data_IF_811659500536
#
_entry.id   IF_811659500536
#
_cell.length_a   1.000
_cell.length_b   1.000
_cell.length_c   1.000
_cell.angle_alpha   90.00
_cell.angle_beta   90.00
_cell.angle_gamma   90.00
#
_symmetry.space_group_name_H-M   'P 1'
#
loop_
_entity.id
_entity.type
_entity.pdbx_description
1 polymer ?
#
# COMPACT_ATOMS: atom_id res chain seq x y z
N UNK A 1 -1.53 15.24 7.55
CA UNK A 1 -0.24 14.75 6.29
C UNK A 1 -0.20 12.87 6.94
N UNK A 2 -0.46 12.34 6.06
CA UNK A 2 -0.76 11.04 5.85
C UNK A 2 0.98 10.48 5.71
N UNK A 3 1.67 9.99 6.89
CA UNK A 3 2.73 9.53 6.33
C UNK A 3 3.01 8.39 5.56
N UNK A 4 3.23 8.46 4.38
CA UNK A 4 3.46 7.29 3.40
C UNK A 4 4.73 6.77 3.84
N UNK A 5 4.73 5.34 3.55
CA UNK A 5 5.94 4.46 3.88
C UNK A 5 6.64 4.56 2.64
N UNK A 6 8.71 4.81 2.85
CA UNK A 6 9.04 4.48 1.69
C UNK A 6 8.50 2.93 0.51
N UNK A 7 8.10 1.77 0.95
CA UNK A 7 7.38 1.14 0.11
C UNK A 7 6.32 1.48 -0.70
N UNK A 8 5.59 2.31 -0.14
CA UNK A 8 4.11 2.60 -1.06
C UNK A 8 4.65 4.00 -1.92
N UNK A 9 5.74 4.73 -1.90
CA UNK A 9 6.31 5.21 -2.58
C UNK A 9 6.91 4.62 -3.92
N UNK A 10 7.73 3.49 -3.52
CA UNK A 10 8.10 2.48 -4.70
C UNK A 10 7.22 1.75 -5.57
N UNK A 11 6.34 1.47 -5.04
CA UNK A 11 4.82 0.92 -4.96
C UNK A 11 4.35 2.04 -6.68
N UNK A 12 3.73 3.40 -6.21
CA UNK A 12 3.74 4.02 -6.91
C UNK A 12 4.46 4.26 -8.00
N UNK A 13 5.85 4.17 -7.96
CA UNK A 13 6.39 4.53 -8.60
C UNK A 13 6.65 3.58 -9.61
N UNK A 14 6.90 2.07 -9.94
CA UNK A 14 6.80 0.89 -10.35
C UNK A 14 5.31 0.90 -11.07
N UNK A 15 4.41 1.62 -10.33
CA UNK A 15 2.86 1.64 -11.22
C UNK A 15 3.07 2.58 -12.50
N UNK A 16 3.21 3.75 -12.29
CA UNK A 16 3.29 4.71 -13.29
C UNK A 16 4.21 4.71 -14.22
N UNK A 17 5.66 3.57 -14.32
CA UNK A 17 6.79 3.21 -15.16
C UNK A 17 5.75 2.11 -15.81
N UNK A 18 5.07 1.33 -15.32
CA UNK A 18 4.25 0.18 -16.14
C UNK A 18 3.18 1.20 -17.25
N UNK A 19 2.18 1.92 -15.92
CA UNK A 19 1.35 2.80 -16.81
C UNK A 19 2.07 3.68 -18.27
N UNK A 20 3.11 3.99 -18.10
CA UNK A 20 3.37 4.64 -18.96
C UNK A 20 4.27 3.87 -20.13
N UNK A 21 4.67 2.79 -19.86
CA UNK A 21 4.88 1.59 -20.69
C UNK A 21 3.28 0.84 -21.87
N UNK A 22 2.18 0.90 -21.12
CA UNK A 22 1.03 0.32 -21.45
C UNK A 22 0.52 1.85 -22.19
N UNK A 23 0.87 2.69 -21.64
CA UNK A 23 0.60 4.06 -22.40
C UNK A 23 0.91 4.56 -24.15
N UNK A 24 2.22 4.33 -23.74
CA UNK A 24 3.13 3.96 -25.06
C UNK A 24 3.19 3.09 -26.35
N UNK A 25 2.63 1.55 -26.02
CA UNK A 25 2.26 0.85 -26.17
C UNK A 25 1.19 0.64 -27.29
N UNK A 26 -0.15 0.97 -26.48
CA UNK A 26 -1.04 1.56 -27.20
C UNK A 26 -1.44 2.68 -27.89
N UNK A 27 -0.82 3.48 -27.27
CA UNK A 27 -0.49 5.20 -28.41
C UNK A 27 0.51 4.85 -29.85
N UNK A 28 1.07 4.19 -29.53
CA UNK A 28 2.19 3.59 -30.99
C UNK A 28 1.28 3.07 -31.76
N UNK A 29 0.63 1.94 -31.46
CA UNK A 29 -0.11 1.43 -32.43
C UNK A 29 -1.53 2.50 -32.83
N UNK A 30 -1.98 2.84 -32.42
CA UNK A 30 -2.64 4.05 -32.48
C UNK A 30 -2.50 4.94 -33.85
N UNK A 31 -1.32 5.24 -33.66
CA UNK A 31 -0.38 6.81 -34.18
C UNK A 31 -0.67 5.63 -35.57
N UNK A 32 -0.34 4.63 -36.10
CA UNK A 32 0.12 3.46 -37.15
C UNK A 32 -1.56 3.63 -37.32
N UNK A 33 -2.34 3.26 -36.50
CA UNK A 33 -3.76 3.12 -37.20
C UNK A 33 -4.68 3.92 -37.74
N UNK A 34 -4.52 4.76 -36.65
CA UNK A 34 -5.50 6.75 -36.94
C UNK A 34 -4.77 7.03 -37.83
N UNK A 35 -3.78 7.13 -37.74
CA UNK A 35 -2.57 7.86 -38.74
C UNK A 35 -3.25 7.78 -40.33
N UNK A 36 -2.99 6.73 -40.53
CA UNK A 36 -3.49 5.96 -41.93
C UNK A 36 -5.16 6.26 -41.90
N UNK A 37 -5.71 5.76 -40.75
CA UNK A 37 -7.49 5.80 -41.38
C UNK A 37 -7.95 7.14 -40.98
N UNK A 38 -7.87 8.34 -40.01
CA UNK A 38 -8.36 9.28 -39.61
C UNK A 38 -7.38 10.67 -40.12
N UNK A 39 -6.31 10.65 -40.78
CA UNK A 39 -5.68 11.46 -41.08
C UNK A 39 -4.44 11.83 -40.41
N UNK A 40 -3.20 12.73 -40.88
CA UNK A 40 -2.18 13.14 -40.35
C UNK A 40 -2.46 14.01 -38.98
N UNK A 41 -3.61 14.69 -39.01
CA UNK A 41 -4.02 15.65 -37.62
C UNK A 41 -3.79 14.73 -36.46
N UNK A 42 -5.07 13.66 -36.29
CA UNK A 42 -4.74 12.37 -35.89
C UNK A 42 -3.55 11.38 -35.25
N UNK A 43 -2.86 11.51 -36.17
CA UNK A 43 -1.35 10.61 -36.34
C UNK A 43 -0.59 11.69 -35.08
N UNK A 44 -0.98 12.92 -35.37
CA UNK A 44 -0.48 13.85 -34.68
C UNK A 44 -0.55 14.02 -33.21
N UNK A 45 -1.50 13.91 -32.90
CA UNK A 45 -2.36 13.78 -31.56
C UNK A 45 -1.91 12.84 -30.79
N UNK A 46 -1.75 11.14 -31.43
CA UNK A 46 -1.68 10.15 -31.23
C UNK A 46 0.43 9.98 -30.79
N UNK A 47 0.95 10.73 -31.52
CA UNK A 47 2.34 10.64 -31.32
C UNK A 47 2.77 11.71 -30.36
N UNK A 48 1.69 12.78 -30.16
CA UNK A 48 2.02 14.04 -28.96
C UNK A 48 1.70 13.05 -27.37
N UNK A 49 0.86 11.93 -27.76
CA UNK A 49 0.72 11.23 -26.30
C UNK A 49 1.82 10.38 -26.08
N UNK A 50 2.34 9.64 -26.98
CA UNK A 50 3.16 8.85 -26.90
C UNK A 50 5.01 9.75 -26.78
N UNK A 51 5.28 10.82 -27.34
CA UNK A 51 5.86 11.98 -26.31
C UNK A 51 5.76 11.85 -25.00
N UNK A 52 4.52 12.32 -24.37
CA UNK A 52 4.09 12.70 -23.36
C UNK A 52 4.85 10.96 -22.47
N UNK A 53 4.42 10.19 -23.13
CA UNK A 53 4.78 8.91 -22.32
C UNK A 53 6.09 8.75 -22.22
N UNK A 54 6.80 8.79 -23.05
CA UNK A 54 8.19 9.07 -23.35
C UNK A 54 8.76 9.56 -22.23
N UNK A 55 8.06 10.80 -22.67
CA UNK A 55 9.04 12.16 -21.25
C UNK A 55 8.90 11.63 -20.24
N UNK A 56 7.93 11.47 -19.57
CA UNK A 56 7.57 11.09 -17.95
C UNK A 56 8.30 9.74 -17.83
N UNK A 57 8.28 9.14 -18.59
CA UNK A 57 9.54 7.34 -18.75
C UNK A 57 10.63 7.93 -18.36
N UNK A 58 11.26 8.98 -18.95
CA UNK A 58 12.43 9.73 -18.76
C UNK A 58 12.37 10.26 -17.68
N UNK A 59 11.63 11.01 -17.49
CA UNK A 59 11.78 12.07 -16.15
C UNK A 59 11.67 10.61 -14.94
N UNK A 60 11.12 9.71 -14.74
CA UNK A 60 11.32 8.54 -13.48
C UNK A 60 12.40 7.95 -14.05
N UNK A 61 12.72 7.93 -14.95
CA UNK A 61 14.23 6.95 -15.08
C UNK A 61 15.68 8.10 -14.64
N UNK A 62 15.72 9.06 -14.88
CA UNK A 62 16.48 10.03 -14.25
C UNK A 62 16.05 10.17 -12.60
N UNK A 63 15.21 10.27 -12.06
CA UNK A 63 14.88 10.17 -10.69
C UNK A 63 15.04 9.01 -9.67
N UNK A 64 15.06 7.60 -10.81
CA UNK A 64 15.21 6.37 -10.07
C UNK A 64 16.31 6.37 -8.50
N UNK A 65 17.27 7.01 -8.33
CA UNK A 65 18.15 7.43 -6.75
C UNK A 65 16.93 7.84 -6.02
N UNK A 66 16.17 9.00 -6.51
CA UNK A 66 15.52 9.88 -5.03
C UNK A 66 14.30 10.01 -6.04
N UNK A 67 13.24 8.92 -5.17
CA UNK A 67 11.78 8.39 -6.25
C UNK A 67 11.23 9.71 -5.94
N UNK A 68 10.42 10.40 -6.63
CA UNK A 68 9.69 11.82 -6.88
C UNK A 68 8.49 11.09 -5.57
N UNK A 69 7.60 12.63 -4.90
CA UNK A 69 7.01 12.63 -4.08
C UNK A 69 5.44 11.78 -4.81
N UNK A 70 4.59 11.29 -4.21
CA UNK A 70 3.82 10.46 -4.42
C UNK A 70 2.66 11.32 -5.04
N UNK A 71 2.76 12.86 -4.74
CA UNK A 71 1.84 13.58 -5.71
C UNK A 71 2.24 13.72 -6.59
N UNK A 72 3.51 13.74 -7.29
CA UNK A 72 4.50 14.47 -8.55
C UNK A 72 4.03 13.14 -9.27
N UNK A 73 4.07 12.13 -8.48
CA UNK A 73 3.74 9.75 -9.44
C UNK A 73 2.09 10.15 -9.82
N UNK A 74 1.07 11.25 -9.10
CA UNK A 74 -0.23 11.11 -9.16
C UNK A 74 -0.74 12.69 -10.76
N UNK A 75 0.46 13.68 -10.46
CA UNK A 75 -0.03 14.31 -11.55
C UNK A 75 0.96 14.05 -12.59
N UNK A 76 1.82 13.45 -12.55
CA UNK A 76 2.42 12.83 -13.83
C UNK A 76 1.52 11.57 -14.52
N UNK A 77 0.03 10.69 -13.44
CA UNK A 77 -0.27 9.51 -13.98
C UNK A 77 -1.58 10.69 -14.68
N UNK A 78 -1.67 11.79 -13.86
CA UNK A 78 -3.49 12.31 -14.82
C UNK A 78 -2.43 13.20 -16.07
N UNK A 79 -1.56 13.61 -15.97
CA UNK A 79 -1.45 14.35 -17.17
C UNK A 79 -1.13 13.12 -18.44
N UNK A 80 -0.71 12.06 -18.23
CA UNK A 80 -0.61 10.74 -18.63
C UNK A 80 -1.94 10.49 -19.48
N UNK A 81 -2.99 10.54 -18.25
CA UNK A 81 -4.39 9.90 -18.27
C UNK A 81 -4.95 10.78 -19.79
N UNK A 82 -4.61 12.16 -18.90
CA UNK A 82 -5.96 12.90 -19.65
C UNK A 82 -5.90 13.24 -21.20
N UNK A 83 -4.50 13.45 -22.13
CA UNK A 83 -5.20 13.32 -23.25
C UNK A 83 -6.03 12.11 -24.30
N UNK A 84 -6.21 10.80 -23.78
CA UNK A 84 -7.00 9.62 -24.00
C UNK A 84 -8.58 10.84 -24.22
N UNK A 85 -8.66 11.27 -22.96
CA UNK A 85 -10.04 11.91 -23.18
C UNK A 85 -10.45 12.82 -24.41
N UNK A 86 -9.26 13.69 -24.94
CA UNK A 86 -9.06 14.41 -26.04
C UNK A 86 -8.89 13.12 -27.46
N UNK A 87 -7.77 12.68 -27.44
CA UNK A 87 -8.14 11.87 -28.86
C UNK A 87 -9.17 11.10 -28.42
N UNK A 88 -9.76 10.25 -27.87
CA UNK A 88 -11.28 9.14 -27.72
C UNK A 88 -12.56 10.33 -28.61
N UNK A 89 -12.40 11.51 -27.79
CA UNK A 89 -13.55 12.45 -28.17
C UNK A 89 -13.22 12.74 -29.94
N UNK A 90 -12.34 12.82 -29.99
CA UNK A 90 -11.59 13.38 -31.33
C UNK A 90 -11.60 12.51 -32.19
N UNK A 91 -11.59 10.92 -32.07
CA UNK A 91 -11.13 10.30 -33.03
C UNK A 91 -12.33 9.69 -33.22
N UNK A 92 -13.17 9.35 -32.17
CA UNK A 92 -14.48 8.83 -32.44
C UNK A 92 -15.28 9.60 -33.46
N UNK A 93 -15.51 11.07 -33.08
CA UNK A 93 -16.49 12.32 -33.57
C UNK A 93 -15.83 12.02 -34.94
N UNK A 94 -14.18 11.84 -35.61
CA UNK A 94 -13.81 12.13 -36.79
C UNK A 94 -14.30 10.85 -37.66
N UNK A 95 -14.23 9.49 -36.98
CA UNK A 95 -14.35 8.49 -37.65
C UNK A 95 -16.09 8.15 -37.67
N UNK A 96 -16.87 8.51 -37.25
CA UNK A 96 -18.35 8.80 -37.26
C UNK A 96 -18.77 9.65 -38.28
N UNK A 97 -18.21 10.93 -38.63
CA UNK A 97 -18.22 11.65 -39.96
C UNK A 97 -17.73 10.94 -40.70
N UNK A 98 -16.57 9.86 -40.70
CA UNK A 98 -16.27 9.39 -41.80
C UNK A 98 -17.09 7.93 -42.18
N UNK A 99 -18.45 7.82 -41.74
CA UNK A 99 -19.15 6.35 -41.86
C UNK A 99 -18.56 5.30 -41.27
N UNK A 100 -17.50 5.42 -40.51
CA UNK A 100 -16.97 3.63 -39.31
C UNK A 100 -17.72 3.64 -38.74
N UNK A 101 -18.12 2.44 -38.90
CA UNK A 101 -18.85 2.02 -37.59
C UNK A 101 -17.67 1.30 -36.49
N UNK A 102 -17.18 2.45 -35.71
CA UNK A 102 -16.36 2.19 -34.26
C UNK A 102 -17.46 2.23 -33.15
N UNK A 103 -16.99 1.50 -32.13
CA UNK A 103 -17.77 1.55 -31.05
C UNK A 103 -17.21 2.71 -30.12
N UNK A 104 -17.83 3.89 -30.03
CA UNK A 104 -17.22 5.15 -29.23
C UNK A 104 -16.76 5.30 -28.01
N UNK A 105 -17.63 4.54 -27.45
CA UNK A 105 -17.43 4.70 -25.85
C UNK A 105 -16.20 3.69 -25.21
N UNK A 106 -15.62 2.22 -26.08
CA UNK A 106 -15.44 1.30 -25.29
C UNK A 106 -13.56 1.56 -25.10
N UNK A 107 -13.65 2.95 -25.75
CA UNK A 107 -12.17 3.31 -25.17
C UNK A 107 -12.07 3.96 -23.87
N UNK A 108 -13.32 4.77 -23.23
CA UNK A 108 -13.65 5.62 -22.05
C UNK A 108 -13.89 4.00 -20.71
N UNK A 109 -14.54 3.01 -21.42
CA UNK A 109 -14.62 1.97 -20.80
C UNK A 109 -13.66 1.95 -20.21
N UNK A 110 -12.69 0.96 -21.07
CA UNK A 110 -11.20 0.97 -20.17
C UNK A 110 -10.47 1.72 -20.12
N UNK A 111 -10.57 3.38 -20.21
CA UNK A 111 -9.99 3.83 -19.47
C UNK A 111 -10.22 4.20 -17.76
N UNK A 112 -11.76 4.03 -17.54
CA UNK A 112 -12.23 3.80 -16.64
C UNK A 112 -11.13 2.33 -15.76
N UNK A 113 -10.99 1.43 -16.23
CA UNK A 113 -10.50 0.23 -15.55
C UNK A 113 -8.98 0.35 -15.55
N UNK A 114 -8.26 1.12 -16.33
CA UNK A 114 -6.89 1.76 -16.34
C UNK A 114 -6.73 2.69 -15.56
N UNK A 115 -7.69 3.84 -14.57
CA UNK A 115 -7.47 4.33 -13.83
C UNK A 115 -7.37 3.52 -12.30
N UNK A 116 -8.49 2.81 -12.18
CA UNK A 116 -8.61 2.28 -11.23
C UNK A 116 -7.73 0.88 -11.04
N UNK A 117 -6.73 0.63 -11.84
CA UNK A 117 -5.92 -0.42 -11.66
C UNK A 117 -4.20 0.32 -11.50
N UNK A 118 -4.40 1.11 -12.27
CA UNK A 118 -2.61 1.56 -12.48
C UNK A 118 -2.85 3.26 -12.01
N UNK A 119 -3.74 4.02 -11.37
CA UNK A 119 -3.67 5.08 -10.43
C UNK A 119 -2.90 4.93 -9.00
N UNK A 120 -1.61 5.88 -9.11
CA UNK A 120 -0.57 5.25 -8.49
C UNK A 120 -0.81 5.52 -6.81
N UNK A 121 -1.54 6.49 -6.64
CA UNK A 121 -1.98 7.36 -5.71
C UNK A 121 -2.81 7.43 -4.67
N UNK A 122 -3.93 8.39 -4.32
CA UNK A 122 -4.65 8.66 -3.50
C UNK A 122 -5.91 8.15 -4.26
N UNK A 123 -6.75 7.26 -3.72
CA UNK A 123 -7.87 6.79 -4.19
C UNK A 123 -8.79 8.20 -4.48
N UNK A 124 -9.09 9.24 -3.74
CA UNK A 124 -10.05 10.25 -4.38
C UNK A 124 -9.80 11.03 -5.35
N UNK A 125 -8.24 10.85 -5.96
CA UNK A 125 -7.83 11.50 -7.22
C UNK A 125 -8.09 10.49 -8.87
N UNK A 126 -7.63 9.12 -8.02
CA UNK A 126 -8.30 8.23 -9.20
C UNK A 126 -9.80 8.01 -9.43
N UNK A 127 -10.42 8.58 -8.31
CA UNK A 127 -12.13 8.20 -8.32
C UNK A 127 -12.85 9.79 -8.70
N UNK A 128 -12.03 10.56 -9.06
CA UNK A 128 -12.28 11.81 -9.51
C UNK A 128 -11.98 12.20 -10.52
N UNK A 129 -10.63 11.30 -11.29
CA UNK A 129 -10.53 11.11 -12.88
C UNK A 129 -11.33 9.88 -13.59
N UNK A 130 -12.10 9.36 -12.78
CA UNK A 130 -12.70 8.00 -13.43
C UNK A 130 -14.49 8.89 -13.37
N UNK A 131 -15.06 9.79 -12.66
CA UNK A 131 -15.87 10.59 -12.65
C UNK A 131 -15.75 11.71 -14.17
N UNK A 132 -14.73 12.30 -13.99
CA UNK A 132 -14.45 13.21 -15.06
C UNK A 132 -14.78 12.14 -16.47
N UNK A 133 -14.18 11.01 -16.51
CA UNK A 133 -14.18 10.02 -17.28
C UNK A 133 -15.71 9.55 -17.94
N UNK A 134 -16.33 9.42 -16.61
CA UNK A 134 -18.33 9.46 -16.89
C UNK A 134 -18.86 10.78 -17.60
N UNK A 135 -18.45 11.54 -16.80
CA UNK A 135 -18.50 13.04 -17.31
C UNK A 135 -18.84 13.27 -19.11
N UNK A 136 -17.32 12.68 -19.29
CA UNK A 136 -17.06 13.48 -20.49
C UNK A 136 -17.95 12.18 -21.51
N UNK A 137 -17.75 11.29 -21.03
CA UNK A 137 -18.95 9.84 -22.00
C UNK A 137 -20.20 10.35 -22.05
N UNK A 138 -20.86 10.95 -20.76
CA UNK A 138 -22.06 11.14 -20.78
C UNK A 138 -22.54 12.26 -21.89
N UNK A 139 -21.68 13.13 -21.39
CA UNK A 139 -21.65 14.57 -22.57
C UNK A 139 -21.19 14.22 -24.24
N UNK A 140 -20.25 13.07 -24.13
CA UNK A 140 -20.32 12.94 -25.55
C UNK A 140 -21.41 12.27 -26.49
N UNK A 141 -22.11 11.66 -25.27
CA UNK A 141 -23.31 10.45 -26.06
C UNK A 141 -24.38 11.59 -26.37
N UNK A 142 -24.70 12.80 -25.88
CA UNK A 142 -25.14 14.02 -25.90
C UNK A 142 -25.01 14.59 -27.21
N UNK A 143 -23.61 14.83 -27.57
CA UNK A 143 -23.77 15.51 -28.70
C UNK A 143 -23.39 14.69 -29.84
N UNK A 144 -22.68 13.26 -29.79
CA UNK A 144 -22.99 12.02 -30.88
C UNK A 144 -24.88 11.97 -31.28
N UNK A 145 -25.47 11.69 -30.10
CA UNK A 145 -26.57 11.39 -30.23
C UNK A 145 -28.10 12.97 -31.28
N UNK A 146 -27.64 13.93 -31.13
CA UNK A 146 -27.52 15.27 -31.26
C UNK A 146 -27.35 15.47 -32.66
N UNK A 147 -26.09 14.43 -33.25
CA UNK A 147 -25.04 15.22 -34.28
C UNK A 147 -25.72 13.66 -35.63
N UNK A 148 -25.86 12.95 -34.78
CA UNK A 148 -26.05 11.94 -35.89
C UNK A 148 -27.15 10.65 -34.94
N UNK A 149 -28.59 10.93 -34.93
CA UNK A 149 -29.48 10.54 -34.52
C UNK A 149 -29.49 8.57 -35.13
N UNK A 150 -29.24 8.61 -36.18
CA UNK A 150 -29.83 7.08 -36.84
C UNK A 150 -28.20 6.15 -36.35
N UNK A 151 -27.28 6.81 -35.86
CA UNK A 151 -25.91 6.31 -35.40
C UNK A 151 -26.32 4.45 -34.58
N UNK A 152 -27.59 4.13 -33.63
CA UNK A 152 -28.43 3.46 -33.17
C UNK A 152 -27.22 2.67 -31.88
N UNK A 153 -26.23 3.89 -31.29
CA UNK A 153 -26.16 3.89 -30.68
C UNK A 153 -26.29 3.04 -29.21
N UNK A 154 -26.94 2.08 -28.90
CA UNK A 154 -28.05 0.75 -28.00
C UNK A 154 -27.39 1.10 -26.95
N UNK A 155 -27.95 1.41 -25.90
CA UNK A 155 -28.09 1.36 -24.46
C UNK A 155 -26.58 1.89 -24.05
N UNK A 156 -25.86 2.94 -24.17
CA UNK A 156 -25.13 4.34 -24.15
C UNK A 156 -26.16 5.20 -23.66
N UNK A 157 -25.54 5.87 -22.40
CA UNK A 157 -24.33 6.15 -21.77
C UNK A 157 -24.49 4.71 -20.32
N UNK A 158 -25.37 3.94 -20.38
CA UNK A 158 -25.62 2.97 -19.30
C UNK A 158 -24.31 2.23 -18.97
N UNK A 159 -23.99 1.58 -20.23
CA UNK A 159 -23.09 0.96 -20.74
C UNK A 159 -21.83 1.42 -19.73
N UNK A 160 -21.11 2.59 -20.25
CA UNK A 160 -20.18 2.89 -20.04
C UNK A 160 -20.47 3.78 -18.26
N UNK A 161 -21.04 3.72 -17.80
CA UNK A 161 -21.36 3.79 -16.78
C UNK A 161 -21.43 2.96 -15.61
N UNK A 162 -21.99 1.75 -16.15
CA UNK A 162 -21.48 0.26 -15.26
C UNK A 162 -20.32 -0.10 -15.05
N UNK A 163 -19.52 0.19 -16.75
CA UNK A 163 -17.95 0.02 -16.82
C UNK A 163 -17.23 1.45 -15.25
N UNK A 164 -18.14 2.51 -15.43
CA UNK A 164 -17.37 3.05 -14.49
C UNK A 164 -17.64 2.78 -12.79
N UNK A 165 -18.91 2.01 -12.58
CA UNK A 165 -19.43 1.71 -11.43
C UNK A 165 -18.41 0.27 -10.83
N UNK A 166 -17.84 -0.58 -11.35
CA UNK A 166 -16.75 -1.35 -12.04
C UNK A 166 -15.69 -0.94 -11.30
N UNK A 167 -15.42 0.06 -11.98
CA UNK A 167 -13.89 0.58 -11.85
C UNK A 167 -13.68 1.26 -10.33
N UNK A 168 -15.00 2.00 -9.98
CA UNK A 168 -14.97 2.59 -8.33
C UNK A 168 -14.97 1.42 -7.76
N UNK A 169 -15.49 -0.08 -7.75
CA UNK A 169 -15.13 -1.37 -6.75
C UNK A 169 -14.09 -1.75 -6.86
N UNK A 170 -13.53 -1.85 -7.86
CA UNK A 170 -12.07 -2.19 -8.11
C UNK A 170 -10.51 -1.14 -7.40
N UNK A 171 -11.63 0.07 -7.42
CA UNK A 171 -10.36 1.04 -6.60
C UNK A 171 -11.17 1.01 -5.20
N UNK A 172 -12.06 1.05 -5.13
CA UNK A 172 -12.50 0.89 -3.42
C UNK A 172 -11.87 -0.66 -2.78
N UNK A 173 -11.85 -1.61 -3.52
CA UNK A 173 -11.63 -2.98 -3.38
C UNK A 173 -9.71 -2.57 -3.28
N UNK A 174 -9.43 -2.30 -3.81
CA UNK A 174 -7.93 -1.86 -3.58
C UNK A 174 -7.32 -1.24 -2.66
N UNK A 175 -8.41 0.03 -1.99
CA UNK A 175 -8.19 1.11 -0.94
C UNK A 175 -8.07 -0.27 -0.13
N UNK A 176 -9.34 -0.70 0.41
CA UNK A 176 -9.49 -1.77 1.52
C UNK A 176 -8.56 -2.70 1.52
N UNK A 177 -7.77 -3.32 0.69
CA UNK A 177 -6.94 -4.02 0.47
C UNK A 177 -5.57 -3.55 1.26
N UNK A 178 -5.19 -2.47 0.32
CA UNK A 178 -4.34 -1.90 0.87
C UNK A 178 -4.11 -1.44 2.76
N UNK A 179 -5.44 -1.44 3.29
CA UNK A 179 -5.18 -1.25 4.48
C UNK A 179 -5.23 -2.40 5.34
N UNK A 180 -5.71 -3.44 4.57
CA UNK A 180 -5.67 -4.93 5.44
C UNK A 180 -4.21 -4.87 5.25
N UNK A 181 -3.38 -5.03 4.71
CA UNK A 181 -2.18 -5.41 3.94
C UNK A 181 -0.81 -4.50 5.30
N UNK A 182 -1.31 -3.29 5.12
CA UNK A 182 -0.94 -2.14 6.42
C UNK A 182 -0.88 -2.65 7.77
N UNK A 183 -2.12 -2.96 7.83
CA UNK A 183 -2.67 -3.60 9.76
C UNK A 183 -2.07 -5.18 9.95
N UNK A 184 -1.82 -5.73 8.82
CA UNK A 184 -1.22 -7.16 8.98
C UNK A 184 -0.14 -6.91 9.18
N UNK A 185 0.74 -5.98 8.57
CA UNK A 185 2.38 -5.82 8.85
C UNK A 185 2.34 -5.08 10.25
N UNK A 186 1.98 -4.01 10.31
CA UNK A 186 2.10 -3.32 11.69
C UNK A 186 1.91 -4.78 12.73
N UNK A 187 0.86 -5.44 13.23
CA UNK A 187 0.77 -6.51 13.78
C UNK A 187 2.16 -7.81 13.81
N UNK A 188 2.69 -7.77 12.43
CA UNK A 188 3.43 -9.22 12.19
C UNK A 188 4.75 -8.26 12.93
N UNK A 189 5.20 -6.86 12.49
CA UNK A 189 5.78 -5.86 13.23
C UNK A 189 6.23 -5.87 14.57
N UNK A 190 4.78 -5.96 15.74
CA UNK A 190 4.38 -5.96 16.62
C UNK A 190 4.85 -7.28 17.35
N UNK A 191 4.34 -8.19 16.52
CA UNK A 191 5.05 -9.46 17.35
C UNK A 191 6.18 -9.85 16.94
N UNK A 192 6.62 -9.91 16.10
CA UNK A 192 8.41 -9.69 15.85
C UNK A 192 9.26 -8.68 17.27
N UNK A 193 9.11 -7.66 17.59
CA UNK A 193 9.69 -6.99 18.73
C UNK A 193 9.28 -7.44 20.15
N UNK A 194 8.14 -8.53 20.22
CA UNK A 194 7.27 -8.90 21.17
C UNK A 194 8.26 -10.09 21.32
N UNK A 195 8.51 -10.95 20.53
CA UNK A 195 9.69 -12.54 20.41
C UNK A 195 11.19 -12.15 20.73
N UNK A 196 11.13 -10.95 20.28
CA UNK A 196 12.99 -10.56 19.95
C UNK A 196 13.20 -9.92 21.93
N UNK A 197 12.15 -9.51 22.56
CA UNK A 197 12.05 -8.92 24.01
C UNK A 197 11.83 -10.17 24.82
N UNK A 198 11.17 -11.18 24.15
CA UNK A 198 10.97 -12.48 25.47
C UNK A 198 12.48 -13.17 25.40
N UNK A 199 12.76 -13.56 23.92
CA UNK A 199 14.51 -13.91 23.88
C UNK A 199 15.33 -13.20 24.53
N UNK A 200 15.34 -11.97 24.62
CA UNK A 200 16.10 -11.78 25.61
C UNK A 200 15.90 -11.29 27.08
N UNK A 201 14.66 -11.40 27.68
CA UNK A 201 14.08 -11.61 28.98
C UNK A 201 14.89 -13.09 29.67
N UNK A 202 14.66 -14.11 28.56
CA UNK A 202 15.40 -15.68 28.80
C UNK A 202 16.46 -15.43 28.90
N UNK A 203 17.42 -14.79 27.97
CA UNK A 203 18.56 -14.43 27.97
C UNK A 203 19.44 -13.94 29.25
N UNK A 204 18.52 -13.07 29.79
CA UNK A 204 18.92 -12.28 31.00
C UNK A 204 18.96 -13.15 31.77
N UNK A 205 17.36 -13.98 32.41
CA UNK A 205 17.72 -14.87 33.46
C UNK A 205 18.25 -15.93 33.20
N UNK A 206 19.14 -16.28 32.05
CA UNK A 206 19.97 -17.56 32.24
C UNK A 206 21.05 -17.23 32.41
N UNK A 207 21.82 -15.85 32.16
CA UNK A 207 22.70 -15.68 32.98
C UNK A 207 23.09 -14.69 34.14
N UNK A 208 21.61 -14.23 34.96
CA UNK A 208 21.35 -14.02 36.32
C UNK A 208 21.40 -15.09 36.91
N UNK A 209 21.34 -16.24 36.75
CA UNK A 209 21.30 -17.84 37.41
C UNK A 209 22.62 -17.85 38.20
N UNK A 210 23.69 -18.20 37.04
CA UNK A 210 25.10 -18.40 37.54
C UNK A 210 25.42 -17.49 38.81
N UNK A 211 25.44 -16.43 38.56
CA UNK A 211 26.29 -15.75 40.10
C UNK A 211 25.45 -15.75 41.28
N UNK A 212 24.04 -15.48 40.59
CA UNK A 212 23.18 -15.76 42.22
C UNK A 212 23.47 -17.40 42.78
N UNK A 213 23.95 -18.45 42.16
CA UNK A 213 24.06 -19.62 42.49
C UNK A 213 25.99 -19.30 43.26
N UNK A 214 26.29 -18.37 43.28
CA UNK A 214 27.94 -18.30 43.22
C UNK A 214 27.63 -17.30 44.24
N UNK A 215 26.83 -15.97 44.45
CA UNK A 215 26.78 -15.42 45.44
C UNK A 215 25.72 -15.94 46.55
N UNK A 216 25.00 -16.86 46.36
CA UNK A 216 24.36 -17.93 47.54
C UNK A 216 25.08 -18.42 48.04
N UNK A 217 26.38 -19.15 47.07
CA UNK A 217 27.24 -20.02 47.68
C UNK A 217 28.54 -19.42 49.05
N UNK A 218 29.02 -18.32 48.43
CA UNK A 218 29.50 -17.47 49.63
C UNK A 218 28.86 -16.98 50.45
N UNK A 219 27.69 -16.70 50.62
CA UNK A 219 26.43 -15.74 51.74
C UNK A 219 26.97 -17.55 52.85
N UNK A 220 26.64 -18.33 52.20
CA UNK A 220 25.96 -19.73 53.06
C UNK A 220 27.93 -19.86 53.71
N UNK A 221 28.99 -19.58 52.84
CA UNK A 221 30.22 -19.69 53.29
C UNK A 221 30.82 -19.03 54.25
N UNK A 222 30.31 -17.93 54.27
CA UNK A 222 30.35 -16.24 55.28
C UNK A 222 30.12 -16.53 56.59
N UNK A 223 28.56 -17.32 56.80
CA UNK A 223 27.69 -17.93 57.99
C UNK A 223 28.24 -18.81 58.51
N UNK A 224 28.88 -19.84 57.94
CA UNK A 224 29.62 -21.28 58.91
C UNK A 224 30.76 -20.35 58.79
N UNK A 225 31.43 -20.07 58.70
CA UNK A 225 32.97 -19.18 59.10
C UNK A 225 32.86 -17.92 60.26
N UNK A 226 32.08 -17.13 60.12
CA UNK A 226 31.55 -16.11 61.42
C UNK A 226 30.31 -16.15 61.49
N UNK A 227 29.88 -17.29 62.57
CA UNK A 227 28.37 -17.22 63.10
C UNK A 227 28.19 -15.73 64.05
N UNK A 228 28.63 -14.91 64.13
CA UNK A 228 28.50 -13.45 65.46
C UNK A 228 28.23 -12.37 64.22
N UNK A 229 28.21 -12.46 62.89
CA UNK A 229 27.64 -11.44 62.02
C UNK A 229 26.44 -11.83 61.53
N UNK A 230 25.35 -11.98 62.05
CA UNK A 230 24.21 -12.25 61.55
C UNK A 230 23.10 -11.19 60.73
N UNK A 231 23.52 -9.87 61.13
CA UNK A 231 22.82 -8.50 60.83
C UNK A 231 23.30 -8.44 59.23
N UNK A 232 24.48 -8.91 58.87
CA UNK A 232 25.08 -8.40 57.08
C UNK A 232 24.56 -9.49 56.33
N UNK A 233 24.60 -11.18 57.42
CA UNK A 233 24.12 -11.75 56.42
C UNK A 233 22.93 -11.45 56.04
N UNK A 234 21.72 -11.56 56.64
CA UNK A 234 19.86 -10.96 56.63
C UNK A 234 20.47 -10.50 55.86
N UNK A 235 20.46 -9.12 55.30
CA UNK A 235 20.19 -8.21 54.45
C UNK A 235 21.36 -8.86 53.13
N UNK A 236 22.23 -9.49 53.26
CA UNK A 236 22.64 -10.78 51.99
C UNK A 236 21.42 -11.51 51.19
N UNK A 237 20.97 -12.55 52.48
CA UNK A 237 19.88 -13.17 52.13
C UNK A 237 18.67 -12.67 51.52
N UNK A 238 18.31 -11.75 52.43
CA UNK A 238 16.93 -10.68 51.81
C UNK A 238 17.28 -10.26 50.37
N UNK A 239 18.95 -9.67 49.78
CA UNK A 239 18.53 -9.39 48.61
C UNK A 239 18.62 -10.43 47.65
N UNK A 240 19.34 -11.37 47.60
CA UNK A 240 19.27 -12.38 46.97
C UNK A 240 17.83 -13.16 46.85
N UNK A 241 16.90 -12.99 47.90
CA UNK A 241 15.41 -13.12 46.97
C UNK A 241 14.75 -12.54 47.05
N UNK A 242 15.25 -10.87 46.61
CA UNK A 242 14.77 -10.15 45.90
C UNK A 242 15.16 -10.28 44.45
N UNK A 243 16.50 -10.80 44.10
CA UNK A 243 16.47 -11.39 43.15
C UNK A 243 16.36 -12.37 42.68
N UNK A 244 16.06 -13.31 43.30
CA UNK A 244 15.47 -14.36 42.96
C UNK A 244 13.75 -14.14 42.52
N UNK A 245 13.20 -13.45 43.30
CA UNK A 245 11.48 -13.19 42.96
C UNK A 245 11.75 -12.45 41.09
N UNK A 246 12.80 -11.56 41.29
CA UNK A 246 12.43 -11.11 39.54
C UNK A 246 13.01 -11.84 38.51
N UNK A 247 13.77 -13.48 38.98
CA UNK A 247 13.54 -13.97 37.94
C UNK A 247 13.01 -14.95 37.91
N UNK A 248 12.00 -15.43 38.78
CA UNK A 248 10.88 -15.96 38.69
C UNK A 248 9.87 -15.38 37.74
N UNK A 249 9.83 -13.80 37.96
CA UNK A 249 8.84 -13.16 37.32
C UNK A 249 9.14 -13.30 35.86
N UNK A 250 10.49 -13.31 35.74
CA UNK A 250 11.02 -13.13 34.18
C UNK A 250 10.74 -14.52 33.77
N UNK A 251 10.89 -16.00 34.44
CA UNK A 251 10.10 -17.04 33.91
C UNK A 251 8.39 -16.98 33.81
N UNK A 252 7.93 -16.20 34.22
CA UNK A 252 6.62 -16.52 33.91
C UNK A 252 5.93 -16.01 32.56
N UNK A 253 7.22 -15.08 31.80
CA UNK A 253 7.03 -14.30 30.59
C UNK A 253 7.03 -15.61 29.62
N UNK A 254 7.26 -17.24 29.71
CA UNK A 254 7.41 -17.77 29.13
C UNK A 254 6.12 -18.66 28.92
N UNK A 255 5.34 -18.75 29.78
CA UNK A 255 3.49 -19.02 29.90
C UNK A 255 3.07 -18.09 28.56
N UNK A 256 3.71 -17.02 28.68
CA UNK A 256 2.73 -16.14 27.62
C UNK A 256 3.13 -16.09 26.02
N UNK A 257 4.19 -16.62 26.04
CA UNK A 257 4.75 -17.39 24.54
C UNK A 257 3.78 -18.18 24.51
N UNK A 258 3.67 -19.45 25.04
CA UNK A 258 2.37 -20.38 24.62
C UNK A 258 1.57 -20.10 24.37
N UNK A 259 0.57 -19.00 25.29
CA UNK A 259 -0.88 -18.41 25.60
C UNK A 259 -1.03 -18.10 23.70
N UNK A 260 0.46 -16.72 23.37
CA UNK A 260 -0.08 -16.39 22.31
C UNK A 260 0.19 -17.91 21.13
N UNK A 261 1.58 -18.26 21.04
CA UNK A 261 1.17 -19.47 20.15
C UNK A 261 -0.22 -20.41 19.76
N UNK A 262 -0.88 -20.34 20.92
CA UNK A 262 -2.46 -21.26 21.11
C UNK A 262 -3.60 -19.76 20.71
N UNK A 263 -3.31 -18.73 20.24
CA UNK A 263 -3.84 -17.96 19.63
C UNK A 263 -4.84 -17.48 20.78
N UNK A 264 -4.71 -17.53 21.92
CA UNK A 264 -5.01 -17.11 23.22
C UNK A 264 -4.42 -15.02 23.56
N UNK A 265 -5.44 -14.47 23.68
CA UNK A 265 -5.72 -13.05 23.85
C UNK A 265 -4.41 -12.91 24.86
N UNK A 266 -2.72 -12.34 24.75
CA UNK A 266 -1.81 -11.99 25.51
C UNK A 266 -2.71 -10.61 26.39
N UNK A 267 -3.26 -10.00 26.24
CA UNK A 267 -3.48 -8.71 26.85
C UNK A 267 -4.36 -9.02 28.12
N UNK A 268 -5.02 -10.04 28.36
CA UNK A 268 -5.29 -10.73 29.55
C UNK A 268 -4.30 -10.88 31.04
N UNK A 269 -3.68 -11.52 29.95
CA UNK A 269 -2.19 -12.73 30.71
C UNK A 269 -1.12 -11.37 31.24
N UNK A 270 -1.09 -10.09 30.57
CA UNK A 270 -0.09 -9.01 31.00
C UNK A 270 -0.79 -8.15 32.05
N UNK A 271 -2.08 -8.22 31.95
CA UNK A 271 -2.50 -7.35 32.87
C UNK A 271 -2.53 -7.78 34.51
N UNK A 272 -3.12 -8.67 34.32
CA UNK A 272 -2.93 -9.74 35.45
C UNK A 272 -0.78 -9.76 36.28
N UNK A 273 -0.49 -9.66 35.33
CA UNK A 273 1.18 -9.87 35.62
C UNK A 273 1.71 -8.89 36.15
N UNK A 274 1.32 -7.82 35.11
CA UNK A 274 1.25 -6.36 35.55
C UNK A 274 1.22 -6.09 37.24
N UNK A 275 -0.36 -6.45 37.57
CA UNK A 275 -0.95 -6.12 39.06
C UNK A 275 -0.33 -6.96 39.81
N UNK A 276 0.60 -8.14 39.52
CA UNK A 276 1.31 -8.58 40.70
C UNK A 276 2.45 -7.46 41.09
N UNK A 277 2.92 -6.84 40.32
CA UNK A 277 4.33 -6.06 40.34
C UNK A 277 3.78 -4.90 41.11
N UNK A 278 3.01 -4.13 40.88
CA UNK A 278 2.16 -2.97 41.59
C UNK A 278 1.73 -2.96 42.85
#
# INVERSE_FOLDING_TARGET
MSKYTPESHMESYRTLIFACAAAFVVQAIFVFLDGYTLGTFMGWLNSSHVLISVIIGFWLFQNRKNIPSVRSLEIGFFILSAPFLVTTWIGESTGLALGQLRQPFVPLQFLCIYIAVLSPGRVIIAAFEILVTLVVAVTFWFVLKAQYPLTGVTGEPYATLTYGLVALMMLSARAYRKGIIQKLEKTKAEAEAFERAARLFLAVRDRANSPLQVINLCATLIVARNPDETETVERLQRSLVKLQELTDILAETEVWRETYKAGGDISVEIDKTFSKLV
#
